data_IF_351328172631
#
_entry.id   IF_351328172631
#
_cell.length_a   1.000
_cell.length_b   1.000
_cell.length_c   1.000
_cell.angle_alpha   90.00
_cell.angle_beta   90.00
_cell.angle_gamma   90.00
#
_symmetry.space_group_name_H-M   'P 1'
#
loop_
_entity.id
_entity.type
_entity.pdbx_description
1 polymer ?
#
# COMPACT_ATOMS: atom_id res chain seq x y z
N UNK A 1 6.21 4.60 -14.05
CA UNK A 1 5.98 3.09 -14.22
C UNK A 1 7.09 2.14 -15.21
N UNK A 2 7.24 2.67 -16.02
CA UNK A 2 8.97 2.40 -16.33
C UNK A 2 9.89 2.44 -16.14
N UNK A 3 10.17 3.49 -14.80
CA UNK A 3 11.62 4.04 -14.03
C UNK A 3 11.25 2.39 -12.85
N UNK A 4 9.97 2.08 -12.59
CA UNK A 4 10.02 0.80 -11.53
C UNK A 4 10.00 0.22 -12.33
N UNK A 5 9.94 -0.24 -13.21
CA UNK A 5 9.81 -1.80 -13.99
C UNK A 5 11.26 -2.24 -14.12
N UNK A 6 12.01 -0.94 -14.78
CA UNK A 6 13.91 -0.94 -15.33
C UNK A 6 14.04 -1.37 -13.35
N UNK A 7 13.83 -0.71 -12.62
CA UNK A 7 14.67 -0.85 -11.11
C UNK A 7 14.25 -2.22 -10.86
N UNK A 8 13.43 -2.74 -10.79
CA UNK A 8 13.08 -4.07 -10.69
C UNK A 8 14.15 -5.13 -11.20
N UNK A 9 13.98 -4.73 -12.62
CA UNK A 9 14.68 -5.61 -13.80
C UNK A 9 16.50 -5.70 -13.11
N UNK A 10 16.57 -4.70 -12.34
CA UNK A 10 17.96 -4.32 -11.77
C UNK A 10 18.21 -5.19 -10.32
N UNK A 11 16.86 -5.21 -9.23
CA UNK A 11 17.04 -5.56 -8.28
C UNK A 11 15.78 -6.77 -7.98
N UNK A 12 16.81 -8.09 -8.42
CA UNK A 12 16.24 -9.25 -8.36
C UNK A 12 16.91 -9.64 -6.75
N UNK A 13 16.10 -9.26 -5.60
CA UNK A 13 16.23 -10.04 -4.21
C UNK A 13 15.72 -11.24 -4.39
N UNK A 14 16.54 -12.15 -3.80
CA UNK A 14 16.18 -13.24 -2.86
C UNK A 14 15.02 -13.73 -2.60
N UNK A 15 13.86 -14.12 -2.46
CA UNK A 15 13.18 -14.83 -1.09
C UNK A 15 14.02 -15.69 -0.29
N UNK A 16 14.58 -14.75 0.84
CA UNK A 16 15.07 -14.52 2.44
C UNK A 16 13.82 -15.36 3.48
N UNK A 17 14.59 -16.23 4.17
CA UNK A 17 13.73 -16.37 5.36
C UNK A 17 13.28 -14.92 6.48
N UNK A 18 13.41 -13.67 5.49
CA UNK A 18 13.16 -12.73 6.61
C UNK A 18 11.71 -12.45 6.30
N UNK A 19 11.09 -11.88 7.36
CA UNK A 19 9.87 -11.66 7.71
C UNK A 19 9.19 -10.88 7.27
N UNK A 20 8.00 -10.94 6.63
CA UNK A 20 7.62 -10.27 5.24
C UNK A 20 7.17 -9.00 5.83
N UNK A 21 7.85 -8.05 4.89
CA UNK A 21 7.65 -6.68 4.78
C UNK A 21 6.83 -6.23 4.17
N UNK A 22 5.59 -4.95 4.84
CA UNK A 22 4.71 -4.42 4.75
C UNK A 22 4.94 -3.14 4.35
N UNK A 23 4.27 -2.26 3.33
CA UNK A 23 4.62 -1.23 3.27
C UNK A 23 2.86 -0.69 3.26
N UNK A 24 2.58 0.46 4.35
CA UNK A 24 1.72 0.94 4.49
C UNK A 24 1.60 2.40 3.49
N UNK A 25 1.11 2.59 2.89
CA UNK A 25 1.36 3.91 1.75
C UNK A 25 -0.38 4.29 1.45
N UNK A 26 -1.15 4.25 1.92
CA UNK A 26 -2.14 4.95 1.67
C UNK A 26 -2.51 6.65 1.10
N UNK A 27 -3.48 6.85 0.76
CA UNK A 27 -3.81 8.55 0.45
C UNK A 27 -3.96 9.13 1.70
N UNK A 28 -4.18 10.63 2.10
CA UNK A 28 -4.33 11.64 2.43
C UNK A 28 -5.64 12.02 2.76
N UNK A 29 -5.94 13.12 3.95
CA UNK A 29 -7.55 13.38 4.11
C UNK A 29 -7.75 12.82 5.39
N UNK A 30 -9.07 13.39 6.17
CA UNK A 30 -9.75 12.91 7.51
C UNK A 30 -10.39 11.34 7.52
N UNK A 31 -10.58 10.80 6.14
CA UNK A 31 -10.82 9.53 6.17
C UNK A 31 -9.83 8.71 5.73
N UNK A 32 -8.46 9.22 5.75
CA UNK A 32 -7.47 8.62 5.19
C UNK A 32 -7.31 7.70 6.00
N UNK A 33 -7.03 6.05 5.81
CA UNK A 33 -6.13 4.97 6.47
C UNK A 33 -5.38 5.57 7.63
N UNK A 34 -4.62 6.11 7.34
CA UNK A 34 -3.96 6.50 8.47
C UNK A 34 -3.99 7.65 9.39
N UNK A 35 -4.81 8.52 9.38
CA UNK A 35 -5.94 9.46 9.87
C UNK A 35 -6.69 8.73 11.02
N UNK A 36 -7.81 7.44 10.49
CA UNK A 36 -8.92 6.90 11.01
C UNK A 36 -8.04 5.57 11.93
N UNK A 37 -7.19 4.69 11.09
CA UNK A 37 -6.94 3.25 11.75
C UNK A 37 -5.67 3.17 11.57
N UNK A 38 -4.55 4.14 11.39
CA UNK A 38 -3.11 4.00 11.20
C UNK A 38 -2.90 3.59 12.43
N UNK A 39 -2.72 3.26 13.68
CA UNK A 39 -2.37 2.87 14.60
C UNK A 39 -3.15 1.47 14.83
N UNK A 40 -4.27 1.08 14.67
CA UNK A 40 -4.65 0.11 14.66
C UNK A 40 -4.08 -0.89 13.63
N UNK A 41 -3.72 -0.54 12.46
CA UNK A 41 -3.42 -1.02 11.09
C UNK A 41 -1.66 -1.48 11.81
N UNK A 42 -0.87 -0.58 12.33
CA UNK A 42 0.29 -0.69 12.42
C UNK A 42 0.21 -1.95 13.70
N UNK A 43 -0.66 -1.86 14.43
CA UNK A 43 -0.66 -2.45 15.91
C UNK A 43 -0.55 -4.28 15.44
N UNK A 44 -1.43 -4.55 14.59
CA UNK A 44 -2.32 -5.80 14.27
C UNK A 44 -0.99 -6.30 13.53
N UNK A 45 -0.21 -5.62 12.36
CA UNK A 45 1.08 -6.11 11.61
C UNK A 45 2.17 -6.72 12.25
N UNK A 46 2.39 -5.84 13.35
CA UNK A 46 4.10 -5.61 14.65
C UNK A 46 3.82 -6.94 14.96
N UNK A 47 2.05 -6.66 15.92
CA UNK A 47 2.12 -8.01 16.91
C UNK A 47 2.25 -10.05 16.14
N UNK A 48 1.67 -9.31 14.58
CA UNK A 48 2.10 -11.00 14.00
C UNK A 48 3.14 -10.95 13.63
N UNK A 49 4.57 -10.20 14.02
CA UNK A 49 5.88 -10.12 14.04
C UNK A 49 6.16 -9.96 11.91
N UNK A 50 5.46 -8.80 11.91
CA UNK A 50 5.71 -8.34 10.56
C UNK A 50 6.54 -7.35 10.35
N UNK A 51 7.45 -7.20 9.51
CA UNK A 51 8.41 -5.78 9.43
C UNK A 51 7.22 -4.73 8.34
N UNK A 52 7.27 -3.42 9.30
CA UNK A 52 6.18 -2.09 9.08
C UNK A 52 6.77 -1.07 8.65
N UNK A 53 6.42 -0.71 6.92
CA UNK A 53 7.27 0.72 7.00
C UNK A 53 6.44 1.81 6.31
N UNK A 54 5.60 2.39 7.47
CA UNK A 54 5.10 3.47 6.89
C UNK A 54 5.53 4.75 6.38
N UNK A 55 4.61 4.94 5.42
CA UNK A 55 5.31 6.03 4.03
C UNK A 55 3.89 6.92 3.75
N UNK A 56 3.85 8.01 4.41
CA UNK A 56 2.85 8.73 4.21
C UNK A 56 2.53 9.88 3.07
N UNK A 57 1.24 9.71 3.06
CA UNK A 57 1.23 10.89 1.42
C UNK A 57 1.72 12.24 1.95
N UNK A 58 2.27 12.77 0.77
CA UNK A 58 2.97 14.06 1.52
C UNK A 58 2.17 15.20 1.78
N UNK A 59 0.53 15.45 1.75
CA UNK A 59 -0.10 16.53 2.01
C UNK A 59 -0.58 15.41 3.25
N UNK A 60 -0.20 14.53 3.78
CA UNK A 60 -0.36 13.76 5.29
C UNK A 60 0.66 14.89 6.26
N UNK A 61 1.76 15.33 5.46
CA UNK A 61 2.44 15.74 6.63
C UNK A 61 2.04 17.24 6.56
N UNK A 62 1.28 17.97 5.88
CA UNK A 62 0.74 19.29 5.52
C UNK A 62 -0.26 19.61 6.37
N UNK A 63 -1.08 18.17 6.76
CA UNK A 63 -2.51 18.80 6.92
C UNK A 63 -3.04 17.42 8.29
N UNK A 64 -2.04 16.88 8.54
CA UNK A 64 -1.99 15.87 9.94
C UNK A 64 -0.86 16.08 10.84
N UNK A 65 -0.20 17.34 10.78
CA UNK A 65 1.41 16.96 11.48
C UNK A 65 1.71 16.60 12.48
N UNK A 66 0.58 16.19 13.39
CA UNK A 66 1.02 15.91 14.42
C UNK A 66 0.97 14.40 14.49
N UNK A 67 0.34 13.41 13.33
CA UNK A 67 0.66 12.06 13.16
C UNK A 67 1.84 11.47 13.08
N UNK A 68 2.51 11.74 12.32
CA UNK A 68 3.71 11.73 12.72
C UNK A 68 4.59 11.41 14.17
N UNK A 69 4.33 12.62 14.78
CA UNK A 69 4.61 12.36 15.75
C UNK A 69 4.26 11.03 16.91
N UNK A 70 2.94 11.05 16.77
CA UNK A 70 2.14 10.19 17.31
C UNK A 70 2.63 8.66 17.32
N UNK A 71 2.45 8.61 15.98
CA UNK A 71 3.09 6.80 15.43
C UNK A 71 4.04 6.98 15.57
N UNK A 72 5.43 7.82 15.81
CA UNK A 72 6.58 7.40 16.02
C UNK A 72 6.99 7.48 17.67
N UNK A 73 6.32 8.12 18.30
CA UNK A 73 5.79 8.21 19.69
C UNK A 73 5.94 6.54 20.21
N UNK A 74 4.82 6.29 19.77
CA UNK A 74 4.26 4.81 19.90
C UNK A 74 4.85 3.90 19.47
N UNK A 75 5.00 3.74 18.47
CA UNK A 75 5.92 2.42 17.80
C UNK A 75 7.72 2.66 17.15
N UNK A 76 8.26 3.99 17.15
CA UNK A 76 9.41 4.39 16.83
C UNK A 76 10.76 3.17 17.88
N UNK A 77 10.33 2.62 19.04
CA UNK A 77 11.37 1.93 19.63
C UNK A 77 11.03 0.25 18.72
N UNK A 78 9.81 0.19 18.24
CA UNK A 78 9.87 -1.16 18.26
C UNK A 78 10.74 -1.78 16.75
N UNK A 79 11.69 -2.82 16.83
CA UNK A 79 12.83 -3.33 15.78
C UNK A 79 12.26 -3.35 14.23
N UNK A 80 10.97 -3.75 14.11
CA UNK A 80 10.43 -4.03 13.04
C UNK A 80 9.58 -2.53 12.18
N UNK A 81 9.49 -1.52 13.43
CA UNK A 81 8.75 -0.43 12.38
C UNK A 81 9.46 0.71 11.85
N UNK A 82 9.26 1.20 10.58
CA UNK A 82 9.97 2.70 10.47
C UNK A 82 9.01 3.16 9.59
N UNK A 83 9.38 4.54 9.33
CA UNK A 83 8.75 5.60 9.37
C UNK A 83 9.67 6.51 8.18
N UNK A 84 8.82 6.35 6.85
CA UNK A 84 9.70 6.64 6.13
C UNK A 84 9.29 8.45 5.57
N UNK A 85 9.80 9.38 6.40
CA UNK A 85 9.18 10.87 5.81
C UNK A 85 9.05 11.35 5.15
N UNK A 86 10.81 10.74 3.98
CA UNK A 86 11.24 11.09 2.72
C UNK A 86 10.64 10.43 1.57
N UNK A 87 10.00 11.03 0.96
CA UNK A 87 9.16 9.61 -0.52
C UNK A 87 9.99 10.34 -2.06
N UNK A 88 10.94 11.11 -1.93
CA UNK A 88 11.55 11.18 -2.68
C UNK A 88 12.64 9.67 -3.34
N UNK A 89 12.94 8.75 -2.36
CA UNK A 89 13.57 7.70 -2.68
C UNK A 89 12.04 6.26 -3.15
N UNK A 90 12.83 5.37 -3.81
CA UNK A 90 11.32 4.49 -3.99
C UNK A 90 11.79 3.26 -3.16
N UNK A 91 13.09 3.31 -1.88
CA UNK A 91 13.72 1.88 -1.22
C UNK A 91 12.34 1.32 -0.32
N UNK A 92 11.65 1.83 -0.16
CA UNK A 92 10.77 0.68 0.71
C UNK A 92 9.63 0.51 -0.58
N UNK A 93 9.16 1.09 -1.69
CA UNK A 93 8.27 -0.02 -2.55
C UNK A 93 9.09 -1.16 -3.10
N UNK A 94 10.61 -0.93 -3.67
CA UNK A 94 11.07 -2.03 -3.67
C UNK A 94 11.71 -2.93 -2.97
N UNK A 95 11.56 -2.79 -1.33
CA UNK A 95 11.99 -3.84 -0.25
C UNK A 95 10.69 -4.38 0.55
N UNK A 96 9.42 -3.66 0.08
CA UNK A 96 8.44 -4.66 0.60
C UNK A 96 7.79 -5.54 -0.34
N UNK A 97 7.22 -6.60 0.41
CA UNK A 97 6.71 -7.66 -0.35
C UNK A 97 5.31 -7.30 -0.69
N UNK A 98 4.57 -6.33 0.44
CA UNK A 98 3.33 -6.14 0.00
C UNK A 98 3.31 -4.88 0.32
N UNK A 99 1.74 -4.31 -0.12
CA UNK A 99 1.80 -2.79 0.43
C UNK A 99 0.18 -2.86 0.78
N UNK A 100 -0.15 -2.10 2.08
CA UNK A 100 -1.29 -1.98 2.43
C UNK A 100 -1.77 -0.52 2.12
N UNK A 101 -2.55 -0.05 2.04
CA UNK A 101 -3.33 1.26 1.30
C UNK A 101 -4.66 1.26 1.26
N UNK A 102 -5.35 2.46 0.97
CA UNK A 102 -6.81 2.86 0.66
C UNK A 102 -6.83 3.06 -0.98
N UNK A 103 -7.07 4.46 -0.99
CA UNK A 103 -7.85 5.36 -2.52
C UNK A 103 -6.03 6.05 -2.85
N UNK A 104 -5.22 5.44 -3.03
CA UNK A 104 -3.69 5.92 -3.10
C UNK A 104 -3.39 5.30 -4.58
N UNK A 105 -2.93 6.26 -5.11
CA UNK A 105 -2.73 6.18 -6.91
C UNK A 105 -1.48 5.10 -7.11
N UNK A 106 -0.53 5.55 -5.66
CA UNK A 106 0.60 4.16 -5.83
C UNK A 106 0.75 3.14 -5.49
N UNK A 107 -0.70 2.21 -5.13
CA UNK A 107 -1.04 1.46 -5.02
C UNK A 107 -0.92 0.74 -6.89
N UNK A 108 -1.36 1.16 -8.04
CA UNK A 108 -1.48 1.21 -8.95
C UNK A 108 0.27 0.78 -9.30
N UNK A 109 1.22 1.66 -8.83
CA UNK A 109 2.26 1.97 -9.15
C UNK A 109 3.14 0.98 -8.78
N UNK A 110 2.70 -0.02 -7.46
CA UNK A 110 3.59 -0.76 -6.69
C UNK A 110 2.70 -2.08 -7.34
N UNK A 111 1.59 -2.26 -7.78
CA UNK A 111 1.33 -3.50 -8.78
C UNK A 111 1.89 -3.61 -9.71
N UNK A 112 1.20 -2.45 -10.31
CA UNK A 112 2.28 -2.90 -12.04
C UNK A 112 3.52 -2.82 -12.29
N UNK A 113 4.38 -1.91 -11.31
CA UNK A 113 5.89 -1.42 -11.60
C UNK A 113 6.52 -2.24 -11.02
N UNK A 114 6.17 -2.92 -9.93
CA UNK A 114 6.59 -3.89 -9.17
C UNK A 114 6.47 -5.45 -8.87
N UNK A 115 5.00 -5.50 -9.53
CA UNK A 115 4.28 -6.72 -9.98
C UNK A 115 4.31 -7.19 -8.40
N UNK A 116 3.39 -6.47 -7.45
CA UNK A 116 3.61 -7.36 -6.04
C UNK A 116 2.30 -6.71 -5.30
N UNK A 117 1.90 -7.50 -4.60
CA UNK A 117 0.14 -7.42 -4.65
C UNK A 117 0.09 -6.42 -3.24
N UNK A 118 -1.40 -5.98 -3.25
CA UNK A 118 -1.74 -5.00 -2.45
C UNK A 118 -3.11 -5.44 -1.47
N UNK A 119 -3.05 -5.38 -0.46
CA UNK A 119 -4.34 -5.23 0.86
C UNK A 119 -4.64 -3.97 0.44
N UNK A 120 -5.87 -3.65 -0.12
CA UNK A 120 -6.96 -2.43 0.16
C UNK A 120 -7.94 -2.34 1.62
N UNK A 121 -7.99 -1.39 2.26
CA UNK A 121 -8.56 -1.36 3.78
C UNK A 121 -9.47 0.05 3.14
N UNK A 122 -10.82 -0.84 3.14
CA UNK A 122 -11.88 -0.42 2.21
C UNK A 122 -12.56 0.95 3.31
N UNK A 123 -11.77 2.21 3.04
CA UNK A 123 -12.20 3.34 3.43
C UNK A 123 -13.28 3.87 3.10
N UNK A 124 -14.25 5.06 3.39
CA UNK A 124 -14.92 5.84 2.53
C UNK A 124 -14.43 6.36 1.58
N UNK A 125 -15.03 6.55 0.34
CA UNK A 125 -14.42 7.12 -0.85
C UNK A 125 -14.18 8.30 -0.63
N UNK A 126 -12.97 8.86 -1.35
CA UNK A 126 -12.58 10.58 -0.72
C UNK A 126 -13.24 11.18 -2.22
N UNK A 127 -14.18 11.71 -1.75
CA UNK A 127 -14.71 13.21 -2.80
C UNK A 127 -13.98 14.39 -2.31
N UNK A 128 -13.43 14.71 -2.92
CA UNK A 128 -13.27 16.19 -2.88
C UNK A 128 -13.38 17.14 -3.41
N UNK A 129 -15.03 17.44 -3.93
CA UNK A 129 -15.67 18.24 -4.53
C UNK A 129 -17.15 17.82 -4.20
N UNK A 130 -17.49 18.82 -3.86
CA UNK A 130 -19.26 18.47 -3.34
C UNK A 130 -20.08 18.01 -4.29
N UNK A 131 -19.46 18.85 -5.44
CA UNK A 131 -20.34 19.03 -7.02
C UNK A 131 -19.67 17.68 -7.88
N UNK A 132 -19.24 17.11 -6.94
CA UNK A 132 -18.98 15.50 -7.89
C UNK A 132 -19.99 14.85 -8.64
N UNK A 133 -20.39 15.55 -9.87
CA UNK A 133 -21.43 14.72 -10.90
C UNK A 133 -20.45 13.64 -10.39
N UNK A 134 -21.33 12.12 -10.66
CA UNK A 134 -20.48 10.57 -11.02
C UNK A 134 -19.86 10.85 -12.58
N UNK A 135 -18.59 10.25 -12.76
CA UNK A 135 -18.20 10.78 -13.90
C UNK A 135 -18.75 9.31 -14.67
N UNK A 136 -18.94 9.37 -16.00
CA UNK A 136 -19.30 8.69 -16.87
C UNK A 136 -18.59 7.18 -17.16
N UNK A 137 -17.64 7.15 -16.61
CA UNK A 137 -17.13 5.89 -16.29
C UNK A 137 -16.21 5.73 -14.71
N UNK A 138 -16.50 4.38 -14.50
CA UNK A 138 -15.91 4.11 -13.39
C UNK A 138 -14.38 4.28 -13.15
N UNK A 139 -14.08 4.72 -11.82
CA UNK A 139 -12.53 5.03 -12.13
C UNK A 139 -11.53 3.90 -11.89
N UNK A 140 -10.18 4.46 -12.54
CA UNK A 140 -9.49 2.79 -12.96
C UNK A 140 -9.16 2.37 -11.60
N UNK A 141 -8.93 2.79 -10.83
CA UNK A 141 -8.51 2.69 -9.23
C UNK A 141 -9.87 2.24 -8.44
N UNK A 142 -11.11 2.22 -8.99
CA UNK A 142 -11.81 1.24 -8.56
C UNK A 142 -11.50 0.15 -9.15
N UNK A 143 -11.91 -0.21 -10.60
CA UNK A 143 -11.93 -1.34 -11.24
C UNK A 143 -10.90 -2.27 -11.01
N UNK A 144 -9.85 -2.02 -10.71
CA UNK A 144 -8.57 -2.77 -10.46
C UNK A 144 -8.15 -2.88 -8.92
N UNK A 145 -9.14 -2.42 -7.69
CA UNK A 145 -8.63 -2.88 -6.70
C UNK A 145 -8.56 -4.39 -6.41
N UNK A 146 -9.79 -5.20 -6.87
CA UNK A 146 -10.01 -6.56 -6.76
C UNK A 146 -8.90 -7.38 -7.70
N UNK A 147 -8.44 -6.72 -8.64
CA UNK A 147 -7.78 -7.45 -9.45
C UNK A 147 -6.00 -6.79 -9.16
N UNK A 148 -6.11 -6.12 -8.67
CA UNK A 148 -4.14 -5.94 -8.21
C UNK A 148 -4.41 -6.37 -6.91
N UNK A 149 -5.29 -7.02 -5.79
CA UNK A 149 -4.63 -7.40 -4.65
C UNK A 149 -6.24 -7.40 -4.04
N UNK A 150 -6.50 -7.58 -2.67
CA UNK A 150 -7.22 -7.72 -1.24
C UNK A 150 -8.10 -6.96 -1.31
N UNK A 151 -9.62 -6.81 -0.95
CA UNK A 151 -10.28 -5.53 -0.57
C UNK A 151 -10.42 -6.14 1.11
N UNK A 152 -10.14 -5.58 2.17
CA UNK A 152 -10.74 -6.11 3.75
C UNK A 152 -11.14 -4.43 3.78
N UNK A 153 -12.60 -5.18 4.87
CA UNK A 153 -13.62 -3.93 5.01
C UNK A 153 -12.56 -3.51 6.54
N UNK A 154 -12.42 -2.37 6.90
CA UNK A 154 -12.06 -1.58 7.54
C UNK A 154 -12.60 -2.31 8.96
N UNK A 155 -13.67 -2.47 9.41
CA UNK A 155 -14.02 -3.43 10.33
C UNK A 155 -13.49 -5.03 10.74
N UNK A 156 -12.88 -5.16 9.72
CA UNK A 156 -12.05 -6.46 9.44
C UNK A 156 -10.63 -6.42 9.41
N UNK A 157 -10.23 -5.15 10.34
CA UNK A 157 -8.68 -5.07 10.42
C UNK A 157 -7.20 -5.99 11.19
N UNK A 158 -8.45 -7.00 11.96
CA UNK A 158 -7.26 -7.48 12.72
C UNK A 158 -7.42 -9.04 11.85
N UNK A 159 -7.99 -9.11 10.78
CA UNK A 159 -7.95 -10.23 9.60
C UNK A 159 -6.59 -9.40 8.84
N UNK A 160 -6.21 -8.58 9.03
CA UNK A 160 -4.73 -8.33 7.94
C UNK A 160 -3.88 -8.91 7.69
N UNK A 161 -2.97 -9.43 9.21
CA UNK A 161 -2.14 -10.16 9.20
C UNK A 161 -2.54 -12.01 8.30
N UNK A 162 -3.38 -12.33 8.86
CA UNK A 162 -3.73 -13.49 7.78
C UNK A 162 -4.00 -13.27 6.12
N UNK A 163 -4.58 -12.20 6.24
CA UNK A 163 -4.77 -11.83 4.33
C UNK A 163 -3.38 -11.49 3.76
N UNK A 164 -2.45 -10.75 4.58
CA UNK A 164 -1.10 -10.25 4.19
C UNK A 164 -0.18 -12.06 3.67
N UNK A 165 -0.37 -12.76 4.78
CA UNK A 165 0.14 -13.65 4.76
C UNK A 165 -0.16 -15.04 3.90
N UNK A 166 -1.33 -14.69 3.49
CA UNK A 166 -2.20 -15.41 1.89
C UNK A 166 -1.33 -14.78 0.95
N UNK A 167 -1.52 -13.59 0.53
CA UNK A 167 -0.89 -13.08 -0.76
C UNK A 167 0.28 -13.22 -0.88
N UNK A 168 1.40 -13.35 0.44
CA UNK A 168 2.63 -13.37 0.29
C UNK A 168 3.23 -14.99 -0.06
N UNK A 169 2.07 -16.01 -0.11
CA UNK A 169 2.50 -17.43 -0.13
C UNK A 169 3.07 -17.64 -1.28
N UNK A 170 1.93 -16.52 -2.85
CA UNK A 170 2.01 -17.19 -4.16
C UNK A 170 2.16 -16.24 -4.64
N UNK A 171 3.25 -15.63 -4.84
CA UNK A 171 3.76 -13.70 -5.48
C UNK A 171 3.83 -14.33 -6.92
N UNK A 172 4.39 -15.50 -7.58
CA UNK A 172 4.41 -15.70 -9.32
C UNK A 172 3.30 -15.27 -9.67
N UNK A 173 2.06 -16.37 -8.89
CA UNK A 173 0.56 -16.25 -9.71
C UNK A 173 0.23 -14.61 -9.56
N UNK A 174 0.33 -13.73 -8.58
CA UNK A 174 -0.03 -12.83 -9.06
C UNK A 174 0.85 -11.41 -9.58
N UNK A 175 2.17 -12.09 -9.77
CA UNK A 175 2.73 -11.72 -11.20
C UNK A 175 2.33 -12.29 -12.69
N UNK A 176 1.88 -13.12 -12.47
CA UNK A 176 1.55 -13.52 -13.91
C UNK A 176 0.32 -12.70 -14.35
N UNK A 177 -0.43 -12.83 -13.70
CA UNK A 177 -1.83 -11.64 -13.25
C UNK A 177 -1.55 -10.71 -13.42
N UNK A 178 -0.61 -9.71 -12.80
CA UNK A 178 -0.81 -8.50 -13.22
C UNK A 178 0.01 -8.00 -14.37
N UNK A 179 0.71 -8.71 -14.52
CA UNK A 179 1.50 -8.88 -16.32
C UNK A 179 0.21 -8.70 -17.40
N UNK A 180 -0.64 -9.90 -17.12
CA UNK A 180 -1.56 -10.02 -18.24
C UNK A 180 -2.44 -8.68 -18.05
N UNK A 181 -2.73 -8.29 -17.02
CA UNK A 181 -3.90 -6.94 -16.86
C UNK A 181 -2.78 -5.24 -17.45
N UNK A 182 -1.98 -5.57 -17.00
CA UNK A 182 -1.29 -4.48 -17.62
C UNK A 182 -0.96 -4.40 -19.26
N UNK A 183 -1.18 -5.17 -19.93
CA UNK A 183 -1.58 -4.84 -21.09
C UNK A 183 -2.96 -4.66 -22.01
N UNK A 184 -3.82 -4.66 -20.39
CA UNK A 184 -4.93 -4.67 -21.06
C UNK A 184 -5.39 -2.81 -20.56
N UNK A 185 -4.53 -2.71 -19.69
CA UNK A 185 -4.88 -1.03 -19.03
C UNK A 185 -3.74 -0.27 -18.91
N UNK A 186 -2.59 -0.44 -19.01
CA UNK A 186 -1.39 0.26 -19.46
C UNK A 186 -1.23 0.29 -20.81
N UNK A 187 -1.43 1.78 -21.29
CA UNK A 187 -0.75 1.52 -22.60
C UNK A 187 0.78 2.29 -22.81
N UNK A 188 1.28 2.29 -23.79
CA UNK A 188 2.66 2.45 -23.91
C UNK A 188 3.98 1.67 -22.93
N UNK A 189 4.06 0.67 -22.64
CA UNK A 189 4.81 -0.18 -22.08
C UNK A 189 5.97 -1.04 -23.32
#
# INVERSE_FOLDING_TARGET
>A
LDKLLEEKKQRRLPLTDEAIHVLIAPSWGPNGLLETRGEETIEVLLDAGLQVTVRPHQMTSKRSPNLKKKLVTRFGNHPSFNFEGDTRTNESLHTANIMVSDWSGVALEFAFGLEKPVVFIDQPLKLNNAEYSRPKSVPLEILLREKIGRILPAEDIKKLPSVVAELATSPEDFEMRVKELRKNFVFNI
#
